data_IF_543381603540
#
_entry.id   IF_543381603540
#
_cell.length_a   1.000
_cell.length_b   1.000
_cell.length_c   1.000
_cell.angle_alpha   90.00
_cell.angle_beta   90.00
_cell.angle_gamma   90.00
#
_symmetry.space_group_name_H-M   'P 1'
#
loop_
_entity.id
_entity.type
_entity.pdbx_description
1 polymer ?
#
# COMPACT_ATOMS: atom_id res chain seq x y z
N UNK A 1 3.89 22.38 24.14
CA UNK A 1 3.06 22.13 22.89
C UNK A 1 2.38 21.49 22.56
N UNK A 2 1.17 22.08 21.92
CA UNK A 2 0.25 20.91 22.08
C UNK A 2 0.28 20.22 20.84
N UNK A 3 -0.08 19.02 20.71
CA UNK A 3 0.16 18.57 19.14
C UNK A 3 -1.11 18.97 18.50
N UNK A 4 -0.39 19.62 17.50
CA UNK A 4 -1.75 19.61 16.72
C UNK A 4 -2.19 19.34 15.56
N UNK A 5 -2.08 18.06 15.70
CA UNK A 5 -2.65 16.86 14.92
C UNK A 5 -4.16 17.13 14.77
N UNK A 6 -4.88 16.60 14.12
CA UNK A 6 -6.30 17.12 13.44
C UNK A 6 -6.89 15.12 14.10
N UNK A 7 -7.91 15.22 14.81
CA UNK A 7 -8.36 13.98 15.44
C UNK A 7 -9.66 14.00 14.63
N UNK A 8 -9.53 12.50 13.97
CA UNK A 8 -10.52 12.15 12.70
C UNK A 8 -11.40 11.03 13.34
N UNK A 9 -12.41 11.41 13.94
CA UNK A 9 -13.75 10.69 14.48
C UNK A 9 -14.20 9.83 12.81
N UNK A 10 -13.09 8.63 12.85
CA UNK A 10 -13.51 7.45 12.19
C UNK A 10 -14.60 6.64 12.17
N UNK A 11 -15.48 6.40 11.52
CA UNK A 11 -16.70 5.07 11.82
C UNK A 11 -15.90 3.57 10.77
N UNK A 12 -15.76 2.90 11.28
CA UNK A 12 -15.38 1.75 10.55
C UNK A 12 -16.49 0.90 10.82
N UNK A 13 -16.69 -0.01 9.54
CA UNK A 13 -17.56 -1.60 10.25
C UNK A 13 -16.53 -1.92 11.15
N UNK A 14 -17.48 -3.22 11.84
CA UNK A 14 -16.93 -3.72 13.02
C UNK A 14 -15.45 -4.96 12.71
N UNK A 15 -15.92 -5.31 11.80
CA UNK A 15 -15.04 -6.31 10.94
C UNK A 15 -13.89 -5.36 10.64
N UNK A 16 -13.69 -4.54 9.89
CA UNK A 16 -12.74 -3.57 10.22
C UNK A 16 -11.96 -3.37 10.94
N UNK A 17 -12.63 -2.86 11.74
CA UNK A 17 -12.23 -2.75 13.59
C UNK A 17 -11.46 -3.79 14.14
N UNK A 18 -11.74 -4.90 14.04
CA UNK A 18 -11.31 -6.06 14.56
C UNK A 18 -9.88 -6.73 13.80
N UNK A 19 -9.88 -6.53 12.31
CA UNK A 19 -9.07 -6.74 11.46
C UNK A 19 -7.68 -5.81 11.77
N UNK A 20 -7.89 -4.58 11.91
CA UNK A 20 -7.31 -3.54 12.38
C UNK A 20 -6.53 -3.42 14.38
N UNK A 21 -7.02 -4.56 15.22
CA UNK A 21 -6.98 -4.69 16.19
C UNK A 21 -6.20 -5.98 16.41
N UNK A 22 -6.55 -6.63 15.72
CA UNK A 22 -5.69 -8.01 15.80
C UNK A 22 -3.80 -8.00 15.34
N UNK A 23 -4.17 -6.97 13.77
CA UNK A 23 -2.74 -6.31 13.30
C UNK A 23 -2.36 -5.80 14.35
N UNK A 24 -2.80 -4.46 14.92
CA UNK A 24 -1.94 -3.56 16.19
C UNK A 24 -1.27 -4.36 16.96
N UNK A 25 -1.91 -5.58 17.69
CA UNK A 25 -1.50 -6.35 18.33
C UNK A 25 -0.27 -7.50 18.24
N UNK A 26 -0.45 -7.92 16.98
CA UNK A 26 0.69 -8.55 15.90
C UNK A 26 1.63 -8.09 15.64
N UNK A 27 1.73 -6.36 15.02
CA UNK A 27 3.02 -5.70 14.93
C UNK A 27 3.24 -4.91 16.38
N UNK A 28 3.07 -5.08 17.45
CA UNK A 28 3.41 -4.54 18.48
C UNK A 28 3.08 -2.67 18.45
N UNK A 29 1.82 -2.15 18.27
CA UNK A 29 1.30 -0.91 17.58
C UNK A 29 0.38 -0.79 18.45
N UNK A 30 0.04 0.58 18.53
CA UNK A 30 -1.79 1.06 19.24
C UNK A 30 -2.03 0.90 17.89
N UNK A 31 -3.57 0.66 17.89
CA UNK A 31 -4.73 0.59 16.89
C UNK A 31 -4.82 1.82 15.98
N UNK A 32 -4.30 2.72 16.95
CA UNK A 32 -4.58 4.37 15.84
C UNK A 32 -3.05 4.37 15.35
N UNK A 33 -2.07 3.96 15.60
CA UNK A 33 -0.51 4.03 15.02
C UNK A 33 -0.90 3.02 13.74
N UNK A 34 -1.23 1.26 13.99
CA UNK A 34 -1.50 0.64 12.99
C UNK A 34 -2.49 1.40 11.72
N UNK A 35 -3.51 2.14 12.08
CA UNK A 35 -4.64 2.38 11.30
C UNK A 35 -4.12 3.51 10.41
N UNK A 36 -3.15 4.49 10.80
CA UNK A 36 -2.05 5.58 10.41
C UNK A 36 -1.61 4.71 9.22
N UNK A 37 -0.56 3.97 9.59
CA UNK A 37 0.89 3.52 8.56
C UNK A 37 -0.14 3.13 7.86
N UNK A 38 -1.21 2.08 7.82
CA UNK A 38 -1.79 1.39 6.84
C UNK A 38 -2.31 2.47 6.30
N UNK A 39 -3.00 3.79 6.50
CA UNK A 39 -3.52 4.59 5.61
C UNK A 39 -2.20 5.44 4.49
N UNK A 40 -1.14 5.69 5.48
CA UNK A 40 -0.21 6.16 4.94
C UNK A 40 0.77 5.10 3.89
N UNK A 41 0.84 3.91 4.18
CA UNK A 41 1.11 3.15 3.12
C UNK A 41 -0.07 2.86 2.12
N UNK A 42 -1.31 2.92 2.12
CA UNK A 42 -2.48 3.00 0.89
C UNK A 42 -1.94 4.52 -0.34
N UNK A 43 -1.09 5.58 0.47
CA UNK A 43 -0.41 6.85 -0.25
C UNK A 43 0.27 5.99 -1.16
N UNK A 44 1.34 5.34 -0.22
CA UNK A 44 2.58 5.19 -0.87
C UNK A 44 2.48 3.82 -2.35
N UNK A 45 1.77 3.35 -1.47
CA UNK A 45 1.37 2.24 -2.54
C UNK A 45 0.47 2.03 -3.86
N UNK A 46 1.04 4.08 -4.22
CA UNK A 46 -0.35 3.85 -5.61
C UNK A 46 1.05 3.73 -6.13
N UNK A 47 0.70 3.36 -7.85
CA UNK A 47 1.16 2.34 -8.94
C UNK A 47 1.90 4.03 -9.34
N UNK A 48 2.01 5.07 -8.80
CA UNK A 48 3.04 6.39 -9.04
C UNK A 48 4.52 5.76 -8.83
N UNK A 49 4.55 5.08 -7.74
CA UNK A 49 5.97 4.35 -7.97
C UNK A 49 6.70 3.45 -9.04
N UNK A 50 6.03 2.86 -9.93
CA UNK A 50 6.28 2.96 -11.33
C UNK A 50 6.96 3.70 -12.52
N UNK A 51 6.49 4.88 -12.51
CA UNK A 51 6.91 6.00 -12.62
C UNK A 51 8.17 6.28 -12.64
N UNK A 52 8.55 6.15 -11.77
CA UNK A 52 9.95 6.17 -11.26
C UNK A 52 10.68 5.29 -10.77
N UNK A 53 10.48 3.77 -11.61
CA UNK A 53 11.21 2.43 -11.43
C UNK A 53 11.49 2.80 -13.18
N UNK A 54 13.14 2.49 -13.16
CA UNK A 54 13.79 2.45 -14.15
C UNK A 54 13.57 1.43 -15.68
N UNK A 55 13.00 1.90 -16.43
CA UNK A 55 12.53 0.66 -17.30
C UNK A 55 12.69 -0.48 -17.67
N UNK A 56 14.57 -0.54 -17.31
CA UNK A 56 15.29 -1.32 -17.43
C UNK A 56 15.16 -2.60 -16.40
N UNK A 57 14.21 -2.02 -14.93
CA UNK A 57 14.14 -3.21 -13.94
C UNK A 57 13.48 -3.67 -14.32
N UNK A 58 12.15 -2.92 -14.79
CA UNK A 58 10.73 -3.12 -15.19
C UNK A 58 10.98 -4.37 -16.12
N UNK A 59 11.75 -3.98 -17.64
CA UNK A 59 12.05 -5.18 -18.54
C UNK A 59 12.45 -6.30 -18.05
N UNK A 60 13.34 -6.38 -17.04
CA UNK A 60 13.95 -7.58 -16.91
C UNK A 60 12.88 -8.37 -15.33
N UNK A 61 12.59 -7.82 -14.91
CA UNK A 61 11.23 -8.42 -14.50
C UNK A 61 10.08 -8.63 -14.93
N UNK A 62 9.73 -8.46 -15.83
CA UNK A 62 8.94 -8.62 -16.83
C UNK A 62 9.47 -9.67 -17.71
N UNK A 63 10.66 -9.69 -17.93
CA UNK A 63 10.86 -11.00 -18.74
C UNK A 63 10.99 -12.14 -18.10
N UNK A 64 11.53 -11.99 -16.84
CA UNK A 64 11.66 -13.30 -15.87
C UNK A 64 10.21 -13.59 -15.60
N UNK A 65 9.07 -13.26 -15.62
CA UNK A 65 7.59 -13.48 -15.44
C UNK A 65 6.78 -13.76 -16.24
N UNK A 66 7.77 -13.46 -17.44
CA UNK A 66 7.36 -14.04 -19.11
C UNK A 66 7.89 -14.59 -19.97
N UNK A 67 8.55 -15.21 -18.99
CA UNK A 67 9.20 -16.49 -19.90
C UNK A 67 8.38 -17.22 -20.36
N UNK A 68 8.36 -17.50 -21.90
CA UNK A 68 7.63 -18.73 -22.85
C UNK A 68 6.02 -17.41 -23.05
N UNK A 69 5.60 -16.58 -22.32
CA UNK A 69 5.08 -15.61 -23.26
C UNK A 69 5.19 -13.92 -24.05
N UNK A 70 4.85 -14.24 -25.26
CA UNK A 70 5.06 -13.10 -26.03
C UNK A 70 3.70 -12.16 -25.76
N UNK A 71 4.19 -10.60 -25.20
CA UNK A 71 3.75 -9.87 -25.71
C UNK A 71 3.49 -9.06 -26.62
N UNK A 72 1.87 -8.65 -27.69
CA UNK A 72 2.00 -8.17 -28.59
C UNK A 72 0.84 -7.14 -28.09
N UNK A 73 1.74 -5.87 -28.09
CA UNK A 73 1.08 -4.60 -27.89
C UNK A 73 0.41 -3.66 -29.36
N UNK A 74 -1.21 -4.11 -29.15
CA UNK A 74 -1.76 -3.09 -30.26
C UNK A 74 -1.46 -1.92 -29.81
N UNK A 75 -1.53 -0.68 -30.53
CA UNK A 75 -1.50 0.46 -30.01
C UNK A 75 -2.97 0.60 -31.16
N UNK A 76 -4.16 1.38 -30.62
CA UNK A 76 -5.08 1.73 -31.36
C UNK A 76 -5.19 3.36 -31.63
#
# INVERSE_FOLDING_TARGET
>A
MARNDPQMNLRVPMELKERIEKAALDNGRTITAEAVFRLENSFEQGFDNLKNVPTEGLMKELAKRLDGFSVVVNQK
#
